data_IF_881691769382
#
_entry.id   IF_881691769382
#
_cell.length_a   1.000
_cell.length_b   1.000
_cell.length_c   1.000
_cell.angle_alpha   90.00
_cell.angle_beta   90.00
_cell.angle_gamma   90.00
#
_symmetry.space_group_name_H-M   'P 1'
#
loop_
_entity.id
_entity.type
_entity.pdbx_description
1 polymer ?
#
# COMPACT_ATOMS: atom_id res chain seq x y z
N UNK A 1 1.76 19.66 9.53
CA UNK A 1 1.55 18.71 8.83
C UNK A 1 2.49 19.16 7.32
N UNK A 2 3.44 18.26 6.93
CA UNK A 2 3.80 18.87 5.62
C UNK A 2 2.78 18.15 4.31
N UNK A 3 2.45 18.92 3.43
CA UNK A 3 1.69 19.01 2.36
C UNK A 3 1.93 17.59 1.58
N UNK A 4 2.96 16.72 1.59
CA UNK A 4 3.05 15.51 1.03
C UNK A 4 2.76 14.32 1.73
N UNK A 5 3.15 14.63 2.99
CA UNK A 5 2.11 13.60 4.20
C UNK A 5 0.77 13.48 4.74
N UNK A 6 0.08 14.99 3.94
CA UNK A 6 -1.24 14.78 3.58
C UNK A 6 -2.11 14.37 2.73
N UNK A 7 -1.39 14.59 1.16
CA UNK A 7 -1.56 13.87 0.29
C UNK A 7 -1.10 12.21 0.36
N UNK A 8 -0.40 11.90 0.74
CA UNK A 8 -0.19 10.45 1.23
C UNK A 8 -1.20 10.26 2.08
N UNK A 9 -1.27 10.43 3.51
CA UNK A 9 -2.44 10.20 4.30
C UNK A 9 -3.95 10.19 3.10
N UNK A 10 -4.40 11.31 2.65
CA UNK A 10 -5.33 11.48 1.92
C UNK A 10 -5.71 10.03 1.02
N UNK A 11 -4.57 10.04 0.24
CA UNK A 11 -4.84 8.89 -0.68
C UNK A 11 -4.77 7.42 0.01
N UNK A 12 -3.97 7.45 1.31
CA UNK A 12 -3.65 5.67 1.91
C UNK A 12 -5.76 5.55 2.31
N UNK A 13 -6.31 6.76 3.00
CA UNK A 13 -7.58 6.35 3.43
C UNK A 13 -8.60 6.23 2.70
N UNK A 14 -8.04 6.76 1.10
CA UNK A 14 -9.08 6.37 -0.03
C UNK A 14 -9.14 5.33 -0.63
N UNK A 15 -8.40 4.94 -0.64
CA UNK A 15 -7.52 3.48 -1.67
C UNK A 15 -8.07 2.35 -0.86
N UNK A 16 -7.84 2.66 0.84
CA UNK A 16 -8.36 1.71 1.86
C UNK A 16 -10.06 1.37 1.93
N UNK A 17 -10.50 2.51 1.96
CA UNK A 17 -12.06 2.85 1.61
C UNK A 17 -12.83 2.35 0.40
N UNK A 18 -11.89 2.51 -0.29
CA UNK A 18 -12.25 1.62 -1.84
C UNK A 18 -12.63 -0.15 -1.34
N UNK A 19 -11.30 -0.11 -0.82
CA UNK A 19 -11.41 -2.08 -0.87
C UNK A 19 -12.53 -2.63 0.42
N UNK A 20 -12.26 -1.83 1.29
CA UNK A 20 -12.89 -2.39 2.25
C UNK A 20 -14.51 -2.08 1.57
N UNK A 21 -14.90 -1.03 0.93
CA UNK A 21 -16.23 -0.92 0.47
C UNK A 21 -16.56 -2.21 -0.68
N UNK A 22 -15.29 -2.50 -1.61
CA UNK A 22 -15.32 -3.80 -2.47
C UNK A 22 -15.75 -5.15 -1.47
N UNK A 23 -15.00 -5.28 -0.43
CA UNK A 23 -14.58 -6.36 0.50
C UNK A 23 -16.13 -6.64 0.97
N UNK A 24 -16.87 -5.70 0.95
CA UNK A 24 -18.24 -5.53 1.92
C UNK A 24 -19.44 -6.16 0.91
N UNK A 25 -19.08 -5.52 -0.35
CA UNK A 25 -19.79 -6.06 -0.87
C UNK A 25 -19.72 -7.67 -2.51
N UNK A 26 -18.33 -7.51 -2.02
CA UNK A 26 -18.30 -8.70 -2.76
C UNK A 26 -18.04 -10.16 -2.20
N UNK A 27 -18.88 -11.52 -3.01
CA UNK A 27 -19.19 -12.29 -2.32
C UNK A 27 -17.47 -13.09 -2.55
N UNK A 28 -16.69 -13.45 -1.79
CA UNK A 28 -15.39 -14.42 -1.52
C UNK A 28 -15.15 -15.52 -0.99
N UNK A 29 -15.03 -16.40 -1.90
CA UNK A 29 -15.11 -17.77 -1.39
C UNK A 29 -13.61 -18.24 -0.86
N UNK A 30 -12.38 -17.50 -0.76
CA UNK A 30 -11.38 -17.50 -0.40
C UNK A 30 -11.12 -16.46 0.78
N UNK A 31 -10.18 -16.64 1.47
CA UNK A 31 -9.93 -15.83 2.59
C UNK A 31 -8.73 -16.32 3.06
N UNK A 32 -7.68 -15.58 3.27
CA UNK A 32 -6.52 -15.34 3.92
C UNK A 32 -6.08 -15.25 5.43
N UNK A 33 -5.76 -15.87 5.84
CA UNK A 33 -5.63 -16.47 7.17
C UNK A 33 -4.11 -15.18 7.66
N UNK A 34 -4.27 -14.04 8.34
CA UNK A 34 -2.94 -13.30 8.52
C UNK A 34 -2.29 -13.76 9.63
N UNK A 35 -1.56 -13.83 9.91
CA UNK A 35 -0.66 -14.07 11.15
C UNK A 35 -0.66 -12.48 11.84
N UNK A 36 -0.48 -12.65 13.40
CA UNK A 36 -0.55 -11.48 14.15
C UNK A 36 1.23 -10.78 13.50
N UNK A 37 1.91 -11.61 13.46
CA UNK A 37 3.61 -11.10 12.89
C UNK A 37 3.40 -9.99 11.29
N UNK A 38 2.46 -10.82 10.20
CA UNK A 38 2.07 -10.01 9.34
C UNK A 38 1.32 -8.50 9.83
N UNK A 39 0.30 -8.77 10.88
CA UNK A 39 0.07 -7.53 11.13
C UNK A 39 0.90 -6.32 11.49
N UNK A 40 2.10 -6.70 12.49
CA UNK A 40 2.96 -5.96 12.73
C UNK A 40 3.98 -5.58 11.90
N UNK A 41 4.27 -6.45 10.61
CA UNK A 41 5.10 -6.22 9.50
C UNK A 41 4.21 -5.13 9.14
N UNK A 42 2.90 -4.88 8.62
CA UNK A 42 2.12 -4.04 7.62
C UNK A 42 2.62 -2.30 8.50
N UNK A 43 1.64 -2.63 9.68
CA UNK A 43 1.71 -1.77 10.36
C UNK A 43 3.39 -0.84 10.54
N UNK A 44 4.21 -1.59 10.67
CA UNK A 44 5.36 -1.01 10.64
C UNK A 44 5.65 -0.13 9.54
N UNK A 45 5.13 -1.14 8.24
CA UNK A 45 5.66 -0.43 6.83
C UNK A 45 4.77 1.14 6.70
N UNK A 46 3.51 0.80 6.55
CA UNK A 46 2.44 1.99 7.14
C UNK A 46 3.46 2.81 7.67
N UNK A 47 3.73 3.11 8.92
CA UNK A 47 4.47 4.42 9.78
C UNK A 47 5.75 4.30 9.16
N UNK A 48 6.43 3.14 8.43
CA UNK A 48 7.87 3.81 7.78
C UNK A 48 7.55 4.72 6.70
N UNK A 49 6.72 4.31 5.77
CA UNK A 49 6.08 4.86 4.71
C UNK A 49 5.54 6.96 4.84
N UNK A 50 4.72 6.77 5.99
CA UNK A 50 4.13 7.74 6.11
C UNK A 50 5.22 9.18 7.06
N UNK A 51 6.09 8.53 7.17
CA UNK A 51 7.51 8.94 8.31
C UNK A 51 8.63 9.57 7.19
N UNK A 52 9.02 8.14 6.57
CA UNK A 52 10.15 8.48 5.70
C UNK A 52 9.62 9.07 4.38
N UNK A 53 8.88 8.89 3.60
CA UNK A 53 8.96 9.36 1.99
C UNK A 53 8.59 10.63 2.19
N UNK A 54 7.72 11.68 3.00
CA UNK A 54 7.32 12.68 2.68
C UNK A 54 8.48 13.97 2.90
N UNK A 55 9.68 12.65 3.33
CA UNK A 55 11.34 13.73 3.13
C UNK A 55 11.92 13.78 2.36
N UNK A 56 11.55 12.66 1.27
CA UNK A 56 12.13 12.60 -0.32
C UNK A 56 11.10 13.77 -1.02
N UNK A 57 12.11 14.85 -1.36
CA UNK A 57 11.33 15.84 -2.84
C UNK A 57 10.66 15.54 -4.04
N UNK A 58 9.99 14.48 -3.57
CA UNK A 58 9.21 13.69 -4.98
C UNK A 58 7.62 13.90 -4.63
N UNK A 59 6.83 14.04 -5.41
CA UNK A 59 4.96 14.35 -4.99
C UNK A 59 4.97 13.06 -5.67
N UNK A 60 5.42 12.49 -6.50
CA UNK A 60 5.38 11.05 -7.28
C UNK A 60 5.79 9.81 -6.25
N UNK A 61 6.34 9.96 -5.72
CA UNK A 61 7.20 8.75 -4.09
C UNK A 61 5.61 9.07 -3.49
N UNK A 62 5.42 10.43 -2.73
CA UNK A 62 4.20 10.58 -2.15
C UNK A 62 3.09 10.04 -2.57
N UNK A 63 2.79 9.95 -3.46
CA UNK A 63 1.57 9.29 -4.38
C UNK A 63 1.51 8.05 -4.37
N UNK A 64 2.14 6.83 -4.91
CA UNK A 64 2.96 5.77 -4.51
C UNK A 64 2.79 5.24 -3.43
N UNK A 65 3.59 6.15 -2.39
CA UNK A 65 3.41 5.67 -0.93
C UNK A 65 1.62 5.55 -0.36
N UNK A 66 1.54 6.68 -1.13
CA UNK A 66 -0.37 6.74 -0.47
C UNK A 66 -0.94 5.40 -0.91
N UNK A 67 -0.63 5.22 -2.27
CA UNK A 67 -1.53 3.62 -2.67
C UNK A 67 -1.22 2.61 -2.05
N UNK A 68 0.09 2.71 -1.91
CA UNK A 68 0.75 1.04 -1.34
C UNK A 68 0.20 1.12 0.15
N UNK A 69 0.14 2.25 1.11
CA UNK A 69 -0.30 2.23 2.34
C UNK A 69 -1.83 2.03 1.83
N UNK A 70 -2.63 2.60 1.08
CA UNK A 70 -4.16 2.19 1.45
C UNK A 70 -4.11 0.84 0.67
N UNK A 71 -3.33 0.10 0.48
CA UNK A 71 -3.52 -1.38 0.10
C UNK A 71 -3.64 -1.93 1.30
N UNK A 72 -1.89 -2.00 2.00
CA UNK A 72 -1.71 -2.42 3.15
C UNK A 72 -2.42 -1.99 4.34
N UNK A 73 -3.34 -1.02 4.07
CA UNK A 73 -4.13 -0.26 5.37
C UNK A 73 -5.56 -1.11 5.08
N UNK A 74 -5.73 -1.37 4.32
CA UNK A 74 -7.24 -1.99 3.68
C UNK A 74 -7.51 -3.39 4.53
N UNK A 75 -6.46 -4.32 3.64
CA UNK A 75 -5.40 -5.55 4.51
C UNK A 75 -5.79 -5.51 6.12
N UNK A 76 -5.10 -4.46 6.42
CA UNK A 76 -5.25 -4.95 7.91
C UNK A 76 -6.31 -4.03 8.72
N UNK A 77 -6.99 -3.33 8.50
CA UNK A 77 -8.46 -3.42 8.98
C UNK A 77 -8.84 -4.22 8.36
N UNK A 78 -8.93 -5.03 7.45
CA UNK A 78 -9.88 -6.61 7.45
C UNK A 78 -9.70 -7.60 8.53
N UNK A 79 -8.17 -7.45 8.58
CA UNK A 79 -7.68 -8.74 9.51
C UNK A 79 -8.67 -7.92 10.94
N UNK A 80 -8.76 -7.11 11.18
CA UNK A 80 -9.40 -6.69 12.78
C UNK A 80 -10.46 -6.55 12.53
N UNK A 81 -11.33 -6.33 11.34
CA UNK A 81 -12.69 -6.29 10.95
C UNK A 81 -13.58 -7.80 10.74
N UNK A 82 -13.17 -8.84 10.08
CA UNK A 82 -13.59 -9.99 9.51
C UNK A 82 -13.02 -11.16 10.31
N UNK A 83 -13.45 -11.74 11.41
CA UNK A 83 -13.20 -13.35 11.85
C UNK A 83 -12.56 -14.00 10.83
N UNK A 84 -13.07 -14.86 9.68
CA UNK A 84 -12.92 -15.31 8.90
C UNK A 84 -11.58 -15.18 7.75
N UNK A 85 -10.92 -13.95 8.34
CA UNK A 85 -9.56 -13.25 7.89
C UNK A 85 -9.94 -12.38 6.92
N UNK A 86 -9.02 -12.24 6.20
CA UNK A 86 -8.97 -11.42 4.76
C UNK A 86 -9.73 -11.97 3.50
N UNK A 87 -10.82 -11.12 3.63
CA UNK A 87 -11.97 -11.76 1.92
C UNK A 87 -10.79 -11.43 0.69
N UNK A 88 -10.92 -12.12 -0.37
CA UNK A 88 -9.89 -12.18 -1.66
C UNK A 88 -11.00 -12.56 -2.71
N UNK A 89 -11.85 -11.91 -2.66
CA UNK A 89 -13.30 -11.90 -3.96
C UNK A 89 -12.69 -11.98 -5.21
N UNK A 90 -11.44 -11.54 -5.81
CA UNK A 90 -10.79 -11.67 -7.12
C UNK A 90 -10.16 -12.75 -7.06
N UNK A 91 -10.41 -13.57 -8.55
CA UNK A 91 -9.47 -14.83 -9.03
C UNK A 91 -8.85 -14.78 -10.31
N UNK A 92 -7.45 -15.30 -10.65
CA UNK A 92 -7.32 -15.35 -11.92
C UNK A 92 -6.54 -17.15 -11.73
N UNK A 93 -7.22 -17.00 -12.76
CA UNK A 93 -7.00 -19.09 -13.32
C UNK A 93 -8.33 -19.79 -12.82
N UNK A 94 -8.83 -20.88 -13.01
CA UNK A 94 -9.87 -21.44 -12.66
C UNK A 94 -9.40 -22.74 -11.52
N UNK A 95 -8.63 -23.68 -11.92
CA UNK A 95 -8.25 -24.45 -10.75
C UNK A 95 -6.84 -24.56 -9.82
N UNK A 96 -6.03 -23.89 -10.01
CA UNK A 96 -4.77 -23.48 -9.81
C UNK A 96 -4.53 -21.89 -9.84
N UNK A 97 -5.64 -21.10 -9.40
CA UNK A 97 -5.73 -19.48 -9.93
C UNK A 97 -5.22 -19.20 -8.54
N UNK A 98 -5.00 -17.90 -8.56
CA UNK A 98 -4.53 -17.32 -7.27
C UNK A 98 -5.71 -15.94 -6.84
N UNK A 99 -6.16 -16.44 -5.51
CA UNK A 99 -7.23 -15.35 -5.05
C UNK A 99 -6.43 -13.66 -4.29
N UNK A 100 -6.86 -12.94 -4.82
CA UNK A 100 -6.54 -11.62 -4.35
C UNK A 100 -7.44 -10.44 -3.96
N UNK A 101 -7.54 -9.30 -3.76
CA UNK A 101 -7.99 -8.19 -3.48
C UNK A 101 -7.70 -6.83 -3.96
N UNK A 102 -8.38 -6.04 -3.88
CA UNK A 102 -8.02 -4.78 -4.34
C UNK A 102 -6.76 -3.87 -3.49
N UNK A 103 -6.75 -4.83 -2.30
CA UNK A 103 -5.84 -3.78 -1.62
C UNK A 103 -4.28 -4.13 -2.15
N UNK A 104 -4.27 -5.82 -2.70
CA UNK A 104 -3.19 -6.12 -2.86
C UNK A 104 -2.74 -6.03 -4.38
N UNK A 105 -3.82 -5.05 -5.02
CA UNK A 105 -3.62 -4.43 -6.65
C UNK A 105 -2.96 -3.35 -6.04
N UNK A 106 -3.63 -2.30 -5.09
CA UNK A 106 -3.05 -0.87 -5.00
C UNK A 106 -1.32 -1.42 -3.97
N UNK A 107 -1.41 -2.38 -3.62
CA UNK A 107 -0.43 -2.66 -2.77
C UNK A 107 1.40 -2.70 -3.68
N UNK A 108 1.04 -3.63 -4.43
CA UNK A 108 2.02 -3.64 -5.80
C UNK A 108 1.65 -2.51 -6.85
N UNK A 109 0.82 -1.71 -7.30
CA UNK A 109 0.80 -0.68 -8.13
C UNK A 109 1.39 0.59 -7.43
N UNK A 110 0.97 1.05 -5.99
CA UNK A 110 1.66 1.84 -5.14
C UNK A 110 3.28 1.45 -5.19
N UNK A 111 3.94 0.84 -5.07
CA UNK A 111 5.40 -0.18 -4.65
C UNK A 111 5.60 0.39 -6.47
N UNK A 112 5.62 -0.04 -7.03
CA UNK A 112 5.69 0.15 -8.25
C UNK A 112 6.22 1.27 -8.74
N UNK A 113 5.10 2.38 -8.54
CA UNK A 113 5.44 3.88 -8.61
C UNK A 113 6.34 4.50 -7.47
N UNK A 114 6.12 4.19 -6.88
CA UNK A 114 7.04 4.68 -5.45
C UNK A 114 8.29 4.17 -5.50
N UNK A 115 8.67 3.45 -5.69
CA UNK A 115 10.02 2.91 -6.56
C UNK A 115 10.86 3.61 -7.62
N UNK A 116 9.49 3.23 -8.83
CA UNK A 116 10.11 3.96 -9.91
C UNK A 116 10.49 5.84 -9.63
N UNK A 117 9.67 6.05 -8.97
CA UNK A 117 9.60 7.51 -8.42
C UNK A 117 11.02 8.28 -7.75
N UNK A 118 11.24 7.08 -7.08
CA UNK A 118 12.04 7.40 -5.76
C UNK A 118 13.87 6.84 -6.69
N UNK A 119 13.90 6.20 -7.95
CA UNK A 119 14.84 5.66 -9.01
C UNK A 119 14.86 6.90 -9.76
N UNK A 120 14.14 7.66 -10.42
CA UNK A 120 14.02 8.74 -11.13
C UNK A 120 14.09 9.86 -9.97
N UNK A 121 14.11 10.22 -8.95
CA UNK A 121 14.72 11.35 -7.80
C UNK A 121 16.14 11.16 -7.83
N UNK A 122 16.37 9.80 -7.72
CA UNK A 122 17.63 9.49 -7.14
C UNK A 122 18.86 10.17 -8.61
N UNK A 123 18.18 9.32 -9.81
CA UNK A 123 19.38 9.69 -10.71
C UNK A 123 18.97 11.15 -11.20
N UNK A 124 18.07 12.18 -10.98
CA UNK A 124 18.19 13.33 -11.07
C UNK A 124 19.16 14.12 -10.18
N UNK A 125 19.56 13.73 -8.69
CA UNK A 125 19.86 14.19 -8.14
C UNK A 125 21.21 13.51 -7.43
N UNK A 126 21.88 12.27 -8.49
CA UNK A 126 23.35 12.30 -8.11
C UNK A 126 24.34 12.97 -8.21
N UNK A 127 24.17 14.13 -8.60
CA UNK A 127 25.45 14.98 -8.56
C UNK A 127 25.56 15.97 -7.43
N UNK A 128 23.93 15.91 -7.29
CA UNK A 128 24.49 16.70 -5.28
C UNK A 128 24.72 16.09 -4.26
N UNK A 129 24.27 14.47 -4.29
CA UNK A 129 24.75 13.49 -3.75
C UNK A 129 26.29 13.15 -3.47
N UNK A 130 27.14 13.32 -4.90
CA UNK A 130 28.60 12.70 -4.78
C UNK A 130 29.36 14.41 -4.54
N UNK A 131 28.72 15.26 -4.31
CA UNK A 131 29.34 16.35 -3.63
C UNK A 131 29.63 16.93 -2.26
N UNK A 132 28.78 16.23 -1.05
CA UNK A 132 28.33 15.41 -0.12
C UNK A 132 29.63 14.86 0.66
N UNK A 133 30.38 14.04 -0.16
CA UNK A 133 31.61 13.37 0.08
C UNK A 133 32.66 13.72 0.10
#
# INVERSE_FOLDING_TARGET
MNLRRAVLVAIAVSFAAVDLVHKSFAAADYHHARTPVAALVMGGVIVALVVLVPRISSNAAAVGAGIACGGALGNLVSLLAWSGGVPDPLLIGRTTGVAFNLADLFAVSGDMLLLSAVAVHGVRHRHELGQRV
#
